data_IF_609567202542
#
_entry.id   IF_609567202542
#
_cell.length_a   1.000
_cell.length_b   1.000
_cell.length_c   1.000
_cell.angle_alpha   90.00
_cell.angle_beta   90.00
_cell.angle_gamma   90.00
#
_symmetry.space_group_name_H-M   'P 1'
#
loop_
_entity.id
_entity.type
_entity.pdbx_description
1 polymer ?
#
# COMPACT_ATOMS: atom_id res chain seq x y z
N UNK A 1 -14.61 -7.82 21.81
CA UNK A 1 -15.65 -7.35 21.07
C UNK A 1 -16.33 -6.74 21.80
N UNK A 2 -16.85 -5.58 21.58
CA UNK A 2 -17.90 -4.27 21.94
C UNK A 2 -19.01 -4.69 21.06
N UNK A 3 -20.35 -4.65 21.00
CA UNK A 3 -21.45 -4.58 20.86
C UNK A 3 -22.04 -2.80 21.17
N UNK A 4 -22.32 -2.23 19.97
CA UNK A 4 -22.89 -1.11 20.40
C UNK A 4 -23.94 -0.63 19.41
N UNK A 5 -25.23 -0.46 19.63
CA UNK A 5 -26.50 0.11 19.44
C UNK A 5 -27.05 0.88 19.66
N UNK A 6 -27.10 1.53 17.90
CA UNK A 6 -27.93 2.68 18.00
C UNK A 6 -27.47 3.82 18.94
N UNK A 7 -25.60 4.10 18.05
CA UNK A 7 -24.90 5.22 19.26
C UNK A 7 -25.18 6.47 18.34
N UNK A 8 -25.50 7.85 19.12
CA UNK A 8 -25.67 9.37 18.56
C UNK A 8 -24.49 9.13 17.86
N UNK A 9 -24.72 10.31 16.14
CA UNK A 9 -23.76 10.71 15.41
C UNK A 9 -22.68 11.32 16.11
N UNK A 10 -22.93 12.26 17.49
CA UNK A 10 -21.64 12.43 18.15
C UNK A 10 -20.76 11.30 18.55
N UNK A 11 -21.10 10.30 18.68
CA UNK A 11 -20.18 9.34 19.10
C UNK A 11 -19.62 8.79 17.94
N UNK A 12 -19.82 8.90 16.52
CA UNK A 12 -19.60 8.22 16.11
C UNK A 12 -18.17 8.60 15.38
N UNK A 13 -17.19 9.69 15.99
CA UNK A 13 -16.10 10.13 15.43
C UNK A 13 -15.47 9.19 16.80
N UNK A 14 -15.64 9.02 17.63
CA UNK A 14 -14.51 8.17 19.14
C UNK A 14 -14.75 7.14 18.87
N UNK A 15 -16.10 6.17 17.97
CA UNK A 15 -16.16 4.69 17.51
C UNK A 15 -15.29 4.15 16.76
N UNK A 16 -14.86 5.35 15.52
CA UNK A 16 -13.93 5.71 14.33
C UNK A 16 -12.88 5.06 14.55
N UNK A 17 -12.35 5.57 15.44
CA UNK A 17 -11.11 5.50 16.28
C UNK A 17 -10.14 4.34 16.32
N UNK A 18 -9.14 4.14 15.99
CA UNK A 18 -7.91 3.17 15.65
C UNK A 18 -7.37 2.71 16.84
N UNK A 19 -6.74 1.93 17.10
CA UNK A 19 -5.40 1.99 18.11
C UNK A 19 -4.49 2.51 17.72
N UNK A 20 -4.22 3.62 18.14
CA UNK A 20 -3.14 4.26 17.99
C UNK A 20 -1.64 4.33 18.32
N UNK A 21 -1.20 4.19 17.02
CA UNK A 21 0.24 3.64 17.49
C UNK A 21 0.60 5.15 17.70
N UNK A 22 1.35 5.90 18.16
CA UNK A 22 2.58 7.35 17.63
C UNK A 22 3.64 6.82 17.56
N UNK A 23 4.07 6.95 16.18
CA UNK A 23 5.24 6.54 15.36
C UNK A 23 6.03 7.98 15.89
N UNK A 24 5.91 8.84 16.29
CA UNK A 24 6.73 10.06 16.44
C UNK A 24 7.61 9.73 17.77
N UNK A 25 7.03 9.28 18.79
CA UNK A 25 7.83 8.81 19.94
C UNK A 25 9.40 7.91 19.40
N UNK A 26 9.09 7.11 17.91
CA UNK A 26 10.08 6.10 17.58
C UNK A 26 10.99 7.25 17.17
N UNK A 27 10.54 8.16 16.86
CA UNK A 27 11.66 9.21 15.66
C UNK A 27 13.17 8.81 16.12
N UNK A 28 13.57 9.57 16.98
CA UNK A 28 14.64 9.72 17.50
C UNK A 28 15.61 8.79 17.21
N UNK A 29 15.24 7.33 18.00
CA UNK A 29 15.44 5.79 17.93
C UNK A 29 15.63 5.75 16.35
N UNK A 30 14.73 5.92 15.64
CA UNK A 30 14.57 5.63 14.11
C UNK A 30 15.86 6.43 13.06
N UNK A 31 16.20 7.82 13.78
CA UNK A 31 16.79 9.17 13.14
C UNK A 31 18.59 8.11 13.48
N UNK A 32 18.91 7.73 14.39
CA UNK A 32 20.11 7.42 14.87
C UNK A 32 20.75 6.22 14.26
N UNK A 33 19.60 5.20 13.44
CA UNK A 33 19.93 4.39 12.44
C UNK A 33 20.11 4.96 11.36
N UNK A 34 18.79 5.78 10.67
CA UNK A 34 19.30 5.95 9.50
C UNK A 34 20.68 6.69 9.19
N UNK A 35 20.76 7.42 9.89
CA UNK A 35 22.33 8.37 10.10
C UNK A 35 23.77 7.16 10.18
N UNK A 36 23.45 6.07 10.80
CA UNK A 36 24.29 5.29 11.10
C UNK A 36 24.69 4.20 9.99
N UNK A 37 23.58 4.53 8.97
CA UNK A 37 23.68 3.41 7.70
C UNK A 37 23.74 4.54 6.78
N UNK A 38 23.72 5.51 6.67
CA UNK A 38 23.50 6.79 5.84
C UNK A 38 25.55 7.25 5.80
N UNK A 39 26.24 6.75 6.88
CA UNK A 39 27.33 6.85 7.07
C UNK A 39 28.35 5.74 6.79
N UNK A 40 27.84 4.83 6.94
CA UNK A 40 28.61 3.24 7.54
C UNK A 40 28.04 2.18 6.79
N UNK A 41 27.50 2.65 5.32
CA UNK A 41 26.97 1.89 4.47
C UNK A 41 26.65 0.21 4.24
N UNK A 42 27.01 -0.65 3.74
CA UNK A 42 26.72 -1.99 4.23
C UNK A 42 27.39 -2.32 5.60
N UNK A 43 28.36 -2.09 6.41
CA UNK A 43 29.03 -2.35 7.11
C UNK A 43 27.65 -2.46 8.67
N UNK A 44 27.24 -1.28 8.58
CA UNK A 44 26.11 -0.61 9.31
C UNK A 44 25.05 -1.25 9.73
N UNK A 45 24.46 -1.44 8.17
CA UNK A 45 23.16 -2.17 8.09
C UNK A 45 23.47 -3.84 8.16
N UNK A 46 25.04 -4.80 8.02
CA UNK A 46 25.17 -5.84 8.71
C UNK A 46 24.87 -5.88 10.06
N UNK A 47 25.74 -5.02 10.59
CA UNK A 47 25.58 -5.18 12.22
C UNK A 47 24.19 -4.70 12.82
N UNK A 48 23.16 -3.65 11.91
CA UNK A 48 21.71 -3.90 12.44
C UNK A 48 21.16 -5.12 12.14
N UNK A 49 21.40 -5.90 11.04
CA UNK A 49 20.67 -7.08 10.85
C UNK A 49 21.34 -8.28 11.91
N UNK A 50 22.46 -8.03 12.18
CA UNK A 50 23.33 -8.87 13.37
C UNK A 50 22.27 -8.60 14.96
N UNK A 51 22.32 -7.32 15.04
CA UNK A 51 21.41 -6.75 16.16
C UNK A 51 19.74 -7.27 16.54
N UNK A 52 18.99 -7.17 15.05
CA UNK A 52 17.28 -7.09 15.74
C UNK A 52 17.27 -8.23 14.32
N UNK A 53 17.86 -8.69 13.41
CA UNK A 53 17.13 -9.88 12.63
C UNK A 53 17.92 -11.53 13.02
N UNK A 54 19.04 -10.95 14.32
CA UNK A 54 19.69 -11.84 14.55
C UNK A 54 20.30 -13.08 13.70
N UNK A 55 20.89 -12.88 12.53
CA UNK A 55 21.80 -13.39 11.35
C UNK A 55 23.02 -13.64 12.42
N UNK A 56 23.60 -14.78 12.30
CA UNK A 56 25.06 -15.59 12.31
C UNK A 56 25.64 -14.80 11.29
N UNK A 57 27.11 -13.72 11.32
CA UNK A 57 28.11 -13.18 10.53
C UNK A 57 28.61 -14.47 9.85
N UNK A 58 28.80 -15.06 10.97
CA UNK A 58 29.76 -16.50 10.56
C UNK A 58 29.39 -17.03 9.16
N UNK A 59 28.23 -17.12 8.96
CA UNK A 59 26.84 -17.64 8.01
C UNK A 59 26.77 -16.70 7.12
N UNK A 60 26.67 -15.13 7.11
CA UNK A 60 26.16 -14.38 6.22
C UNK A 60 27.11 -14.02 4.81
N UNK A 61 26.58 -14.52 3.80
CA UNK A 61 27.76 -13.91 2.73
C UNK A 61 27.38 -12.79 2.02
N UNK A 62 26.93 -11.74 2.91
CA UNK A 62 26.73 -10.35 2.10
C UNK A 62 25.14 -10.41 2.19
N UNK A 63 24.88 -8.87 1.44
CA UNK A 63 23.59 -8.28 1.43
C UNK A 63 22.81 -8.99 0.26
N UNK A 64 23.05 -8.87 -0.95
CA UNK A 64 22.89 -9.09 -2.04
C UNK A 64 22.66 -10.51 -2.18
N UNK A 65 21.25 -11.28 -2.59
CA UNK A 65 21.00 -12.38 -2.78
C UNK A 65 21.60 -12.59 -4.39
N UNK A 66 22.44 -14.14 -3.97
CA UNK A 66 23.24 -14.50 -5.12
C UNK A 66 22.03 -15.53 -5.82
N UNK A 67 22.58 -15.90 -7.79
CA UNK A 67 22.04 -16.64 -8.50
C UNK A 67 21.86 -18.29 -7.90
N UNK A 68 22.91 -18.89 -7.15
CA UNK A 68 23.09 -19.88 -6.70
C UNK A 68 21.24 -19.59 -5.42
N UNK A 69 21.46 -18.69 -4.67
CA UNK A 69 20.24 -18.72 -4.11
C UNK A 69 18.94 -18.79 -4.25
N UNK A 70 19.08 -18.34 -5.44
CA UNK A 70 17.52 -18.16 -6.64
C UNK A 70 17.23 -19.17 -7.17
N UNK A 71 18.39 -20.33 -7.76
CA UNK A 71 18.57 -21.65 -7.57
C UNK A 71 18.01 -22.47 -7.00
N UNK A 72 18.80 -22.63 -6.05
CA UNK A 72 18.05 -23.09 -4.37
C UNK A 72 16.78 -23.15 -4.18
N UNK A 73 15.88 -21.67 -4.17
CA UNK A 73 15.24 -21.38 -3.88
C UNK A 73 13.85 -22.28 -5.16
N UNK A 74 14.27 -22.17 -6.11
CA UNK A 74 13.27 -23.12 -7.24
C UNK A 74 12.77 -24.10 -6.59
N UNK A 75 14.15 -25.12 -6.18
CA UNK A 75 14.00 -26.38 -6.20
C UNK A 75 13.24 -26.89 -4.49
N UNK A 76 13.56 -25.62 -3.66
CA UNK A 76 12.83 -25.78 -2.46
C UNK A 76 11.34 -25.50 -2.46
N UNK A 77 10.92 -24.71 -3.21
CA UNK A 77 9.40 -24.18 -3.59
C UNK A 77 8.55 -25.55 -4.30
N UNK A 78 7.30 -25.93 -3.42
CA UNK A 78 6.94 -26.82 -4.25
C UNK A 78 5.94 -26.71 -5.43
N UNK A 79 5.92 -27.44 -5.95
CA UNK A 79 5.21 -27.07 -8.18
C UNK A 79 3.79 -26.30 -7.35
N UNK A 80 3.07 -27.01 -6.76
CA UNK A 80 1.37 -26.62 -6.48
C UNK A 80 1.75 -24.86 -5.68
N UNK A 81 2.46 -24.97 -5.19
CA UNK A 81 2.69 -23.42 -4.77
C UNK A 81 3.22 -22.48 -5.72
N UNK A 82 3.76 -22.81 -6.65
CA UNK A 82 5.00 -22.41 -7.54
C UNK A 82 3.87 -21.79 -8.59
N UNK A 83 2.68 -22.90 -9.11
CA UNK A 83 1.38 -22.79 -9.81
C UNK A 83 0.51 -21.89 -9.50
N UNK A 84 -0.12 -21.79 -7.65
CA UNK A 84 -0.59 -20.36 -7.25
C UNK A 84 -0.13 -19.10 -7.64
N UNK A 85 1.26 -18.91 -7.23
CA UNK A 85 2.22 -17.72 -7.65
C UNK A 85 2.22 -17.48 -8.94
N UNK A 86 2.30 -17.66 -9.75
CA UNK A 86 1.83 -17.86 -11.29
C UNK A 86 0.82 -17.44 -11.66
N UNK A 87 -0.53 -17.96 -11.08
CA UNK A 87 -1.76 -18.16 -11.48
C UNK A 87 -2.23 -16.23 -10.68
N UNK A 88 -1.79 -16.03 -9.42
CA UNK A 88 -2.10 -14.95 -8.56
C UNK A 88 -1.37 -13.50 -9.37
N UNK A 89 0.52 -14.21 -9.74
CA UNK A 89 0.92 -12.62 -10.79
C UNK A 89 0.03 -12.62 -11.67
N UNK A 90 -0.48 -13.70 -12.94
CA UNK A 90 -1.03 -13.27 -13.98
C UNK A 90 -2.42 -12.69 -13.76
N UNK A 91 -2.96 -12.95 -12.87
CA UNK A 91 -4.34 -12.21 -12.57
C UNK A 91 -3.47 -10.28 -12.06
N UNK A 92 -2.95 -10.38 -10.98
CA UNK A 92 -2.52 -9.06 -10.82
C UNK A 92 -1.71 -8.15 -11.98
N UNK A 93 -1.39 -9.30 -13.03
CA UNK A 93 -1.01 -8.40 -14.40
C UNK A 93 -1.94 -7.57 -15.27
N UNK A 94 -3.38 -8.91 -15.46
CA UNK A 94 -3.86 -8.32 -16.08
C UNK A 94 -4.97 -7.12 -15.89
N UNK A 95 -5.14 -6.87 -14.02
CA UNK A 95 -6.12 -6.26 -14.02
C UNK A 95 -4.73 -4.74 -13.55
N UNK A 96 -3.50 -5.00 -13.63
CA UNK A 96 -2.65 -3.59 -13.52
C UNK A 96 -2.26 -3.03 -14.94
N UNK A 97 -2.38 -3.79 -15.55
CA UNK A 97 -2.35 -3.56 -17.47
C UNK A 97 -3.46 -2.63 -17.75
N UNK A 98 -5.02 -3.11 -17.12
CA UNK A 98 -5.29 -2.57 -17.86
C UNK A 98 -5.82 -0.79 -17.28
N UNK A 99 -4.70 -0.50 -16.23
CA UNK A 99 -5.04 0.99 -15.45
C UNK A 99 -3.88 1.82 -16.84
N UNK A 100 -3.07 1.01 -17.45
CA UNK A 100 -1.75 2.15 -18.12
C UNK A 100 -2.73 3.39 -18.98
N UNK A 101 -2.47 4.52 -18.46
CA UNK A 101 -2.46 5.78 -18.72
C UNK A 101 -1.96 5.91 -20.05
N UNK A 102 -3.61 6.32 -21.00
CA UNK A 102 -3.50 6.78 -22.21
C UNK A 102 -3.56 8.69 -22.39
N UNK A 103 -2.21 9.55 -22.72
CA UNK A 103 -2.69 10.77 -22.35
C UNK A 103 -3.61 11.47 -23.79
N UNK A 104 -4.31 12.23 -23.34
CA UNK A 104 -5.06 12.75 -24.40
C UNK A 104 -4.12 14.43 -24.58
N UNK A 105 -3.89 15.04 -26.23
CA UNK A 105 -3.95 15.85 -26.79
C UNK A 105 -4.56 16.91 -26.75
N UNK A 106 -5.01 18.03 -25.66
CA UNK A 106 -6.37 18.89 -26.01
C UNK A 106 -5.80 20.38 -26.52
N UNK A 107 -6.53 21.00 -27.68
CA UNK A 107 -6.25 22.01 -28.26
C UNK A 107 -7.27 22.61 -26.75
N UNK A 108 -6.36 23.60 -26.23
CA UNK A 108 -7.24 25.32 -25.19
C UNK A 108 -7.44 26.10 -25.93
N UNK A 109 -6.44 26.33 -26.84
CA UNK A 109 -6.89 28.17 -27.96
C UNK A 109 -5.85 27.23 -29.00
N UNK A 110 -6.71 27.54 -30.31
CA UNK A 110 -6.16 27.33 -31.64
C UNK A 110 -4.78 28.10 -31.94
N UNK A 111 -3.53 26.29 -31.83
CA UNK A 111 -2.72 26.50 -31.84
C UNK A 111 -1.66 26.56 -30.71
N UNK A 112 -2.78 26.41 -29.50
CA UNK A 112 -1.77 25.90 -28.27
C UNK A 112 -2.40 24.47 -27.92
N UNK A 113 -2.01 23.37 -28.01
CA UNK A 113 -1.76 21.96 -27.78
C UNK A 113 -1.24 21.70 -26.19
N UNK A 114 -1.98 21.13 -25.20
CA UNK A 114 -1.49 20.72 -24.10
C UNK A 114 -1.36 19.28 -24.06
N UNK A 115 -0.65 18.61 -23.57
CA UNK A 115 -1.17 17.19 -22.99
C UNK A 115 -0.42 16.64 -21.94
N UNK A 116 -0.76 15.42 -21.35
CA UNK A 116 -0.03 14.72 -20.35
C UNK A 116 0.91 13.22 -21.14
N UNK A 117 2.11 12.89 -20.43
CA UNK A 117 2.73 11.35 -21.09
C UNK A 117 2.81 11.25 -19.75
N UNK A 118 2.11 9.87 -19.09
CA UNK A 118 2.99 9.18 -17.97
C UNK A 118 4.48 8.91 -18.76
N UNK A 119 5.53 8.14 -17.87
CA UNK A 119 6.79 7.98 -16.98
C UNK A 119 7.23 6.93 -16.41
N UNK A 120 7.64 5.79 -16.34
CA UNK A 120 7.76 5.13 -14.86
C UNK A 120 8.78 5.72 -14.41
N UNK A 121 9.04 5.62 -12.99
CA UNK A 121 9.86 5.98 -11.85
C UNK A 121 10.75 4.65 -12.02
N UNK A 122 12.17 5.49 -12.53
CA UNK A 122 13.32 4.76 -12.86
C UNK A 122 14.04 3.33 -12.43
N UNK A 123 14.09 4.02 -10.61
CA UNK A 123 14.50 3.06 -9.98
C UNK A 123 13.05 3.31 -8.19
N UNK A 124 12.76 2.16 -7.88
CA UNK A 124 12.17 1.72 -7.12
C UNK A 124 12.60 0.73 -6.08
N UNK A 125 12.71 1.00 -4.52
CA UNK A 125 12.55 0.19 -3.96
C UNK A 125 11.15 -0.94 -2.77
N UNK A 126 11.21 -2.03 -3.13
CA UNK A 126 10.25 -2.43 -2.33
C UNK A 126 10.35 -3.24 -1.02
N UNK A 127 9.88 -2.68 0.01
CA UNK A 127 9.87 -3.43 1.18
C UNK A 127 9.47 -4.66 1.56
N UNK A 128 9.51 -5.63 1.74
CA UNK A 128 8.53 -6.86 2.32
C UNK A 128 9.45 -7.30 3.53
N UNK A 129 8.29 -7.16 4.61
CA UNK A 129 8.51 -7.52 5.96
C UNK A 129 8.95 -9.22 5.93
N UNK A 130 9.76 -9.09 7.06
CA UNK A 130 10.25 -10.67 7.70
C UNK A 130 9.00 -10.81 8.71
N UNK A 131 9.19 -11.45 9.72
CA UNK A 131 8.57 -12.14 10.67
C UNK A 131 8.09 -13.15 11.10
N UNK A 132 6.90 -13.61 10.86
CA UNK A 132 6.00 -15.39 11.47
C UNK A 132 5.25 -15.85 10.19
N UNK A 133 5.08 -15.02 9.13
CA UNK A 133 5.18 -15.33 7.62
C UNK A 133 5.83 -14.49 6.75
N UNK A 134 5.70 -15.66 6.00
CA UNK A 134 6.64 -14.84 4.13
C UNK A 134 5.79 -14.27 3.79
N UNK A 135 5.78 -13.22 3.29
CA UNK A 135 4.59 -12.35 2.67
C UNK A 135 5.14 -12.16 1.04
N UNK A 136 5.45 -13.05 0.55
CA UNK A 136 5.22 -13.38 -1.12
C UNK A 136 4.91 -12.89 -1.57
N UNK A 137 3.09 -12.37 -1.21
CA UNK A 137 2.45 -11.88 -2.00
C UNK A 137 2.49 -10.32 -2.23
N UNK A 138 3.01 -9.94 -1.04
CA UNK A 138 3.47 -8.36 -1.52
C UNK A 138 4.20 -8.34 -2.12
N UNK A 139 5.44 -9.36 -2.49
CA UNK A 139 6.45 -9.20 -4.00
C UNK A 139 5.40 -9.07 -5.35
N UNK A 140 4.39 -10.05 -5.38
CA UNK A 140 3.62 -9.79 -6.49
C UNK A 140 2.93 -8.16 -6.65
N UNK A 141 2.38 -8.03 -5.73
CA UNK A 141 1.52 -6.72 -5.49
C UNK A 141 2.36 -5.68 -5.68
N UNK A 142 3.27 -5.85 -5.47
CA UNK A 142 4.32 -4.37 -5.68
C UNK A 142 4.92 -4.50 -6.95
N UNK A 143 5.77 -5.42 -6.99
CA UNK A 143 6.92 -6.18 -8.35
C UNK A 143 6.32 -5.97 -9.79
N UNK A 144 4.75 -6.61 -9.51
CA UNK A 144 3.80 -6.43 -10.51
C UNK A 144 3.76 -5.01 -11.75
N UNK A 145 3.27 -4.81 -10.65
CA UNK A 145 2.58 -2.97 -11.47
C UNK A 145 3.99 -2.11 -11.64
N UNK A 146 5.27 -2.48 -10.80
CA UNK A 146 6.37 -1.79 -10.57
C UNK A 146 6.79 -2.10 -12.67
N UNK A 147 6.95 -3.28 -12.79
CA UNK A 147 7.15 -3.91 -14.56
C UNK A 147 6.29 -3.27 -15.19
N UNK A 148 5.45 -3.54 -15.04
CA UNK A 148 4.27 -3.19 -16.11
C UNK A 148 4.32 -1.41 -16.18
N UNK A 149 4.39 -0.59 -14.81
CA UNK A 149 4.83 0.67 -15.42
C UNK A 149 6.39 1.10 -16.70
N UNK A 150 6.82 -0.07 -16.53
CA UNK A 150 8.56 0.09 -16.87
C UNK A 150 9.60 1.15 -16.50
N UNK A 151 9.59 0.52 -14.59
CA UNK A 151 10.28 0.52 -14.12
C UNK A 151 11.60 0.25 -14.17
N UNK A 152 12.83 0.69 -14.28
CA UNK A 152 14.31 -0.01 -15.02
C UNK A 152 14.91 -0.56 -13.74
N UNK A 153 14.57 -0.21 -12.46
CA UNK A 153 15.48 -0.88 -11.68
C UNK A 153 14.42 -0.99 -10.48
N UNK A 154 14.00 -2.66 -10.00
CA UNK A 154 13.25 -2.80 -9.13
C UNK A 154 14.00 -3.54 -8.05
N UNK A 155 14.17 -2.83 -7.28
CA UNK A 155 14.95 -3.37 -6.10
C UNK A 155 14.02 -3.88 -4.57
N UNK A 156 14.32 -5.13 -4.07
CA UNK A 156 13.65 -5.81 -3.11
C UNK A 156 14.57 -5.67 -1.72
N UNK A 157 14.17 -5.19 -0.86
CA UNK A 157 14.99 -5.62 0.82
C UNK A 157 13.76 -6.18 1.01
N UNK A 158 14.17 -7.23 1.97
CA UNK A 158 13.75 -8.75 3.01
C UNK A 158 14.69 -8.93 3.72
N UNK A 159 14.14 -9.08 5.34
CA UNK A 159 15.26 -10.03 6.12
C UNK A 159 15.56 -10.67 5.68
N UNK A 160 16.78 -11.27 6.07
CA UNK A 160 17.23 -12.97 6.18
C UNK A 160 16.68 -13.63 7.18
N UNK A 161 16.29 -14.90 7.12
CA UNK A 161 16.18 -15.63 8.66
C UNK A 161 17.67 -16.23 9.22
N UNK A 162 17.49 -16.30 10.83
CA UNK A 162 18.47 -16.97 11.56
C UNK A 162 19.59 -17.41 10.47
N UNK A 163 19.30 -18.12 9.68
CA UNK A 163 20.39 -18.92 8.74
C UNK A 163 21.16 -17.75 7.53
N UNK A 164 20.84 -16.47 7.66
CA UNK A 164 21.37 -15.58 6.61
C UNK A 164 20.89 -15.82 5.42
N UNK A 165 19.13 -16.74 5.05
CA UNK A 165 18.83 -16.64 3.73
C UNK A 165 17.64 -16.31 3.63
N UNK A 166 17.03 -15.89 2.86
CA UNK A 166 15.51 -15.28 2.24
C UNK A 166 14.72 -16.61 2.26
N UNK A 167 13.58 -16.35 2.69
CA UNK A 167 12.45 -17.68 2.01
C UNK A 167 12.56 -17.77 1.01
N UNK A 168 12.42 -19.15 0.58
CA UNK A 168 12.46 -19.61 -1.12
C UNK A 168 11.03 -18.88 -1.18
N UNK A 169 9.99 -18.71 -1.16
CA UNK A 169 8.68 -18.55 -1.74
C UNK A 169 8.81 -17.03 -1.95
N UNK A 170 9.49 -16.35 -1.13
CA UNK A 170 9.68 -14.87 -1.64
C UNK A 170 10.81 -14.83 -2.80
N UNK A 171 11.85 -15.48 -2.71
CA UNK A 171 12.86 -15.36 -3.95
C UNK A 171 11.85 -16.03 -5.12
N UNK A 172 11.03 -16.86 -5.31
CA UNK A 172 10.52 -17.48 -6.36
C UNK A 172 9.40 -16.64 -7.11
N UNK A 173 8.70 -15.70 -5.88
CA UNK A 173 8.00 -14.54 -6.02
C UNK A 173 8.86 -13.57 -6.82
N UNK A 174 9.48 -12.83 -6.40
CA UNK A 174 10.45 -12.04 -6.47
C UNK A 174 10.58 -12.02 -8.37
N UNK A 175 11.49 -13.26 -8.81
CA UNK A 175 11.98 -13.39 -9.71
C UNK A 175 11.01 -13.71 -10.78
N UNK A 176 9.69 -14.63 -10.76
CA UNK A 176 8.35 -14.35 -10.93
C UNK A 176 7.84 -12.90 -11.37
N UNK A 177 8.35 -12.10 -10.52
CA UNK A 177 7.63 -10.72 -11.02
C UNK A 177 8.66 -10.05 -11.34
N UNK A 178 9.85 -10.12 -11.98
CA UNK A 178 10.75 -9.35 -12.36
C UNK A 178 11.40 -8.30 -11.64
N UNK A 179 11.59 -8.98 -10.43
CA UNK A 179 12.59 -8.14 -9.67
C UNK A 179 14.43 -7.88 -10.61
N UNK A 180 14.92 -6.81 -9.70
CA UNK A 180 16.24 -6.74 -10.58
C UNK A 180 16.81 -6.90 -9.53
N UNK A 181 16.92 -6.67 -8.40
CA UNK A 181 18.07 -6.82 -7.12
C UNK A 181 17.45 -7.45 -6.32
N UNK A 182 17.62 -8.49 -5.32
CA UNK A 182 17.17 -8.39 -4.09
C UNK A 182 18.43 -8.39 -3.07
N UNK A 183 17.87 -8.01 -1.50
CA UNK A 183 18.72 -7.50 -0.50
C UNK A 183 18.18 -8.41 0.88
N UNK A 184 19.36 -8.64 1.42
CA UNK A 184 18.68 -9.31 2.53
C UNK A 184 19.09 -8.32 3.83
N UNK A 185 18.37 -7.62 3.96
CA UNK A 185 18.29 -6.37 4.78
C UNK A 185 16.87 -6.23 5.37
N UNK A 186 16.29 -6.09 6.51
CA UNK A 186 14.96 -5.98 7.31
C UNK A 186 15.20 -4.66 7.73
N UNK A 187 13.94 -4.25 8.30
CA UNK A 187 13.47 -2.96 9.45
C UNK A 187 14.14 -1.39 8.83
N UNK A 188 14.65 -0.77 9.83
CA UNK A 188 14.83 0.97 9.92
C UNK A 188 16.27 0.48 8.56
N UNK A 189 17.12 -0.36 8.67
CA UNK A 189 18.14 -0.63 8.03
C UNK A 189 18.10 -0.34 6.83
N UNK A 190 17.44 -1.34 6.03
CA UNK A 190 16.70 -1.92 4.77
C UNK A 190 16.38 -0.39 4.11
N UNK A 191 15.16 0.49 5.11
CA UNK A 191 14.67 1.40 4.24
C UNK A 191 15.90 2.95 4.07
N UNK A 192 16.86 2.55 5.17
CA UNK A 192 18.23 3.93 4.67
C UNK A 192 18.93 3.23 3.92
N UNK A 193 19.36 1.72 3.72
CA UNK A 193 20.15 1.39 2.63
C UNK A 193 19.40 1.89 1.60
N UNK A 194 18.22 1.75 1.19
CA UNK A 194 17.44 2.44 -0.34
C UNK A 194 16.90 3.66 -0.36
N UNK A 195 17.06 4.61 0.73
CA UNK A 195 16.97 5.81 0.24
C UNK A 195 18.07 6.44 0.09
N UNK A 196 19.15 6.33 0.71
CA UNK A 196 20.59 6.70 0.79
C UNK A 196 21.41 6.04 -0.32
N UNK A 197 21.55 4.69 -0.43
CA UNK A 197 22.44 3.92 -1.75
C UNK A 197 23.35 3.51 -0.46
N UNK A 198 24.10 2.21 -0.43
CA UNK A 198 25.30 2.20 -0.17
C UNK A 198 26.30 1.47 -0.66
N UNK A 199 27.11 0.49 -0.46
CA UNK A 199 28.12 -0.02 -1.62
C UNK A 199 27.37 -1.05 -2.28
N UNK A 200 26.26 -1.97 -1.93
CA UNK A 200 25.53 -2.80 -2.28
C UNK A 200 24.15 -2.62 -2.95
N UNK A 201 23.55 -1.55 -2.00
CA UNK A 201 21.60 -1.50 -2.35
C UNK A 201 22.26 -0.08 -3.33
N UNK A 202 21.15 -0.01 -4.06
CA UNK A 202 21.45 0.96 -4.66
C UNK A 202 20.28 2.02 -4.54
N UNK A 203 20.58 3.37 -4.41
CA UNK A 203 19.76 4.50 -3.83
C UNK A 203 18.47 4.47 -4.97
N UNK A 204 17.10 4.63 -4.45
CA UNK A 204 15.95 4.40 -5.10
C UNK A 204 15.42 6.13 -5.03
N UNK A 205 14.26 5.78 -5.98
CA UNK A 205 13.58 7.33 -6.10
C UNK A 205 11.86 7.08 -5.35
N UNK A 206 11.38 6.07 -4.93
CA UNK A 206 10.60 5.88 -4.33
C UNK A 206 11.00 4.41 -3.58
N UNK A 207 9.95 4.38 -2.46
CA UNK A 207 10.17 3.17 -1.86
C UNK A 207 8.27 2.78 -1.32
N UNK A 208 8.34 1.34 -1.16
CA UNK A 208 7.29 0.85 -1.57
C UNK A 208 6.95 -0.18 0.04
N UNK A 209 5.69 -0.68 0.41
CA UNK A 209 6.01 -1.98 1.19
C UNK A 209 5.55 -1.34 2.73
N UNK A 210 4.46 -2.68 3.29
CA UNK A 210 3.65 -2.43 4.45
C UNK A 210 5.35 -2.66 5.39
N UNK A 211 5.37 -2.18 6.60
CA UNK A 211 6.17 -2.47 7.89
C UNK A 211 5.57 -2.02 8.62
N UNK A 212 6.31 -2.54 10.48
CA UNK A 212 5.85 -2.26 11.24
C UNK A 212 6.36 -0.85 11.74
N UNK A 213 5.89 -0.18 13.12
CA UNK A 213 5.90 1.13 13.36
C UNK A 213 7.33 1.57 13.47
N UNK A 214 8.25 0.93 13.65
CA UNK A 214 9.54 1.57 13.28
C UNK A 214 10.07 1.69 11.11
N UNK A 215 9.32 0.79 10.63
CA UNK A 215 9.54 1.00 9.30
C UNK A 215 8.91 2.17 8.65
N UNK A 216 7.39 2.14 9.47
CA UNK A 216 6.68 3.18 9.10
C UNK A 216 7.74 4.43 9.74
N UNK A 217 8.07 4.78 11.01
CA UNK A 217 9.25 5.69 10.91
C UNK A 217 9.90 5.83 10.12
N UNK A 218 10.63 5.15 9.95
CA UNK A 218 11.72 5.39 9.04
C UNK A 218 10.99 6.09 7.52
N UNK A 219 10.28 5.54 6.94
CA UNK A 219 9.39 5.61 5.72
C UNK A 219 9.47 7.08 6.13
N UNK A 220 8.68 7.49 6.70
CA UNK A 220 8.32 9.01 7.27
C UNK A 220 9.43 10.02 7.06
N UNK A 221 10.42 9.34 7.94
CA UNK A 221 11.61 10.59 7.85
C UNK A 221 12.47 10.39 6.52
N UNK A 222 12.81 9.90 6.02
CA UNK A 222 13.41 9.68 4.69
C UNK A 222 12.15 10.04 3.89
N UNK A 223 11.67 10.45 3.85
CA UNK A 223 10.51 11.12 2.90
C UNK A 223 10.29 12.53 2.75
N UNK A 224 10.82 13.21 3.93
CA UNK A 224 11.05 14.06 4.00
C UNK A 224 12.05 15.09 3.24
N UNK A 225 13.24 14.63 2.73
CA UNK A 225 14.44 15.16 1.94
C UNK A 225 14.79 13.83 1.01
N UNK A 226 14.70 12.79 1.39
CA UNK A 226 15.68 12.39 0.51
C UNK A 226 14.58 11.25 -0.50
N UNK A 227 13.60 10.55 -0.45
CA UNK A 227 12.66 10.03 -1.35
C UNK A 227 11.44 9.39 -0.82
N UNK A 228 11.00 9.69 -2.08
CA UNK A 228 9.27 9.54 -2.00
C UNK A 228 9.19 7.78 -1.48
N UNK A 229 7.90 8.22 -0.90
CA UNK A 229 7.12 6.70 -0.38
C UNK A 229 5.67 6.50 -0.75
N UNK A 230 5.14 5.54 -0.84
CA UNK A 230 4.06 4.96 -1.12
C UNK A 230 3.15 5.58 -0.69
N UNK A 231 2.40 5.42 0.75
CA UNK A 231 1.32 6.35 1.41
C UNK A 231 1.72 5.84 2.74
N UNK A 232 1.28 6.84 3.93
CA UNK A 232 1.22 6.44 5.31
C UNK A 232 0.64 5.29 5.64
N UNK A 233 0.65 4.63 6.20
CA UNK A 233 0.03 3.15 6.65
C UNK A 233 0.03 2.67 8.23
N UNK A 234 -0.79 2.80 8.94
CA UNK A 234 -0.89 1.92 10.10
C UNK A 234 -1.41 0.47 10.24
N UNK A 235 -1.93 -0.22 11.63
CA UNK A 235 -2.09 -1.37 11.43
C UNK A 235 -3.39 -2.33 10.19
N UNK A 236 -3.40 -3.12 10.52
CA UNK A 236 -5.00 -3.54 8.78
C UNK A 236 -5.62 -3.70 9.89
N UNK A 237 -6.93 -3.16 9.01
CA UNK A 237 -8.68 -3.21 9.05
C UNK A 237 -9.55 -3.65 8.39
N UNK A 238 -10.17 -4.15 8.82
CA UNK A 238 -11.51 -4.45 8.10
C UNK A 238 -13.02 -3.86 8.50
N UNK A 239 -13.67 -3.50 7.28
CA UNK A 239 -15.04 -3.00 7.84
C UNK A 239 -15.90 -4.27 6.94
N UNK A 240 -17.22 -5.05 7.96
CA UNK A 240 -17.85 -5.78 7.14
C UNK A 240 -19.32 -5.18 7.32
N UNK A 241 -20.15 -5.03 6.29
CA UNK A 241 -21.67 -4.14 6.39
C UNK A 241 -22.19 -5.58 5.95
N UNK A 242 -22.75 -6.02 6.54
CA UNK A 242 -23.74 -7.29 6.50
C UNK A 242 -25.74 -6.72 7.00
N UNK A 243 -26.31 -7.50 6.35
CA UNK A 243 -27.87 -7.56 6.62
C UNK A 243 -28.09 -9.34 6.91
N UNK A 244 -29.73 -9.28 7.05
CA UNK A 244 -30.28 -10.64 7.63
C UNK A 244 -29.90 -11.61 6.78
N UNK A 245 -29.48 -10.91 5.10
CA UNK A 245 -29.27 -12.67 4.01
C UNK A 245 -27.92 -13.33 4.32
N UNK A 246 -27.06 -12.48 4.86
CA UNK A 246 -25.63 -13.03 4.91
C UNK A 246 -25.38 -13.79 6.07
N UNK A 247 -24.27 -14.72 5.49
CA UNK A 247 -23.97 -16.09 6.57
C UNK A 247 -23.06 -15.66 7.73
N UNK A 248 -23.77 -15.73 8.65
CA UNK A 248 -22.67 -15.52 9.82
C UNK A 248 -21.12 -15.95 10.18
N UNK A 249 -21.22 -17.44 9.41
CA UNK A 249 -20.06 -18.19 9.29
C UNK A 249 -18.83 -17.62 8.18
N UNK A 250 -19.21 -17.02 6.96
CA UNK A 250 -18.85 -15.94 6.26
C UNK A 250 -18.12 -14.69 7.03
N UNK A 251 -18.92 -13.79 7.47
CA UNK A 251 -18.50 -12.78 7.96
C UNK A 251 -17.81 -13.06 9.48
N UNK A 252 -17.86 -14.24 10.40
CA UNK A 252 -17.01 -14.59 11.15
C UNK A 252 -15.54 -15.12 10.93
N UNK A 253 -15.25 -15.83 9.46
CA UNK A 253 -14.33 -15.56 8.38
C UNK A 253 -13.38 -14.81 8.52
N UNK A 254 -13.83 -13.84 7.31
CA UNK A 254 -13.96 -12.51 7.08
C UNK A 254 -12.73 -11.76 8.22
N UNK A 255 -13.22 -12.08 9.39
CA UNK A 255 -13.20 -10.88 10.78
C UNK A 255 -12.33 -11.15 11.49
N UNK A 256 -11.96 -12.62 11.07
CA UNK A 256 -10.75 -13.41 11.84
C UNK A 256 -9.50 -13.35 10.69
N UNK A 257 -9.90 -13.64 9.37
CA UNK A 257 -8.09 -13.42 8.84
C UNK A 257 -8.00 -11.77 8.88
N UNK A 258 -8.87 -10.70 9.59
CA UNK A 258 -7.90 -9.50 9.44
C UNK A 258 -7.35 -9.54 10.92
N UNK A 259 -7.91 -9.95 11.91
CA UNK A 259 -7.59 -9.79 13.35
C UNK A 259 -6.18 -10.41 13.54
N UNK A 260 -5.94 -11.26 12.52
CA UNK A 260 -4.91 -12.96 12.98
C UNK A 260 -3.52 -11.94 12.29
N UNK A 261 -3.43 -10.84 11.82
CA UNK A 261 -2.51 -9.84 11.34
C UNK A 261 -0.87 -9.41 12.21
N UNK A 262 -2.10 -9.09 13.21
CA UNK A 262 -1.35 -8.62 14.74
C UNK A 262 -2.41 -8.24 15.33
N UNK A 263 -1.81 -7.72 16.60
CA UNK A 263 -2.40 -7.53 18.13
C UNK A 263 -3.03 -6.25 17.98
N UNK A 264 -2.64 -5.05 16.91
CA UNK A 264 -3.01 -3.72 16.55
C UNK A 264 -3.99 -3.82 15.87
N UNK A 265 -4.22 -4.90 14.92
CA UNK A 265 -5.71 -4.44 14.01
C UNK A 265 -6.54 -4.82 14.62
N UNK A 266 -7.73 -4.27 13.31
CA UNK A 266 -8.88 -4.19 13.79
C UNK A 266 -10.37 -4.46 12.78
N UNK A 267 -11.17 -5.09 12.99
CA UNK A 267 -12.02 -5.60 12.60
C UNK A 267 -13.69 -4.86 12.86
N UNK A 268 -14.27 -4.44 12.23
CA UNK A 268 -15.57 -3.87 12.20
C UNK A 268 -16.36 -4.47 11.47
N UNK A 269 -18.05 -4.64 12.46
CA UNK A 269 -19.15 -5.02 11.52
C UNK A 269 -19.84 -3.38 12.07
N UNK A 270 -20.70 -3.18 10.81
CA UNK A 270 -21.49 -2.20 10.60
C UNK A 270 -22.82 -2.71 10.60
N UNK A 271 -23.85 -2.63 10.68
CA UNK A 271 -25.34 -3.20 10.48
C UNK A 271 -26.76 -2.74 10.94
N UNK A 272 -27.25 -2.53 9.70
CA UNK A 272 -28.86 -1.94 10.33
C UNK A 272 -29.96 -3.35 11.18
N UNK A 273 -29.06 -4.40 11.08
CA UNK A 273 -29.76 -5.33 11.65
C UNK A 273 -29.54 -5.70 12.83
N UNK A 274 -30.10 -6.22 14.56
CA UNK A 274 -30.01 -6.28 15.04
C UNK A 274 -29.67 -7.87 15.26
N UNK A 275 -30.67 -8.72 14.35
CA UNK A 275 -31.12 -10.13 14.03
C UNK A 275 -29.22 -10.72 14.14
N UNK A 276 -28.92 -10.26 13.33
CA UNK A 276 -27.28 -11.02 12.99
C UNK A 276 -26.52 -10.45 13.92
N UNK A 277 -26.13 -10.21 14.86
CA UNK A 277 -25.01 -10.00 15.59
C UNK A 277 -24.79 -10.89 16.57
N UNK A 278 -25.85 -11.82 17.38
CA UNK A 278 -25.49 -12.71 18.21
C UNK A 278 -25.12 -14.17 17.14
N UNK A 279 -25.84 -14.14 16.11
CA UNK A 279 -25.16 -15.45 15.23
C UNK A 279 -23.60 -15.27 14.53
N UNK A 280 -23.52 -14.44 14.49
CA UNK A 280 -21.98 -13.67 13.87
C UNK A 280 -20.74 -14.16 15.02
N UNK A 281 -21.62 -13.24 16.42
CA UNK A 281 -20.33 -13.49 17.24
C UNK A 281 -20.56 -14.48 17.86
N UNK A 282 -21.19 -15.74 18.10
CA UNK A 282 -21.02 -17.11 18.00
C UNK A 282 -20.41 -17.84 16.75
N UNK A 283 -20.56 -17.73 15.71
CA UNK A 283 -19.18 -17.79 14.47
C UNK A 283 -18.05 -17.76 15.14
N UNK A 284 -17.62 -16.24 15.14
CA UNK A 284 -16.34 -15.70 15.61
C UNK A 284 -15.81 -16.68 16.63
N UNK A 285 -16.47 -16.94 18.33
CA UNK A 285 -15.97 -17.72 18.72
C UNK A 285 -15.74 -19.25 18.55
N UNK A 286 -16.71 -19.90 17.67
CA UNK A 286 -16.18 -21.21 17.73
C UNK A 286 -14.86 -21.38 16.56
N UNK A 287 -14.96 -20.04 15.51
CA UNK A 287 -13.76 -20.42 14.91
C UNK A 287 -12.50 -19.76 15.30
N UNK A 288 -12.82 -18.84 16.12
CA UNK A 288 -11.54 -18.47 16.87
C UNK A 288 -10.73 -19.82 17.90
N UNK A 289 -11.59 -20.78 18.30
CA UNK A 289 -10.91 -21.41 19.09
C UNK A 289 -10.04 -22.56 18.35
N UNK A 290 -10.52 -22.52 17.26
CA UNK A 290 -9.53 -23.76 16.10
C UNK A 290 -8.73 -23.01 15.67
N UNK A 291 -8.27 -21.38 15.35
CA UNK A 291 -7.29 -21.26 14.77
C UNK A 291 -5.43 -20.80 15.45
N UNK A 292 -4.47 -21.23 14.53
CA UNK A 292 -3.01 -21.61 15.32
C UNK A 292 -2.98 -19.85 15.98
N UNK A 293 -3.03 -19.00 15.81
CA UNK A 293 -2.84 -17.80 15.90
C UNK A 293 -3.87 -17.08 16.89
N UNK A 294 -4.83 -18.04 17.77
CA UNK A 294 -5.48 -17.65 18.56
C UNK A 294 -5.15 -16.26 19.46
N UNK A 295 -4.00 -16.56 19.98
CA UNK A 295 -3.64 -15.29 21.41
C UNK A 295 -3.72 -14.21 20.91
N UNK A 296 -2.94 -14.02 19.86
CA UNK A 296 -2.51 -12.62 18.33
C UNK A 296 -4.44 -12.01 18.45
N UNK A 297 -4.83 -13.20 17.69
CA UNK A 297 -6.44 -12.97 17.09
C UNK A 297 -7.40 -12.06 18.32
N UNK A 298 -7.31 -12.83 19.77
CA UNK A 298 -8.14 -12.16 21.15
C UNK A 298 -7.62 -10.84 21.13
N UNK A 299 -6.45 -10.65 20.84
CA UNK A 299 -6.17 -9.29 21.82
C UNK A 299 -6.62 -8.22 20.29
N UNK A 300 -6.61 -8.69 19.19
CA UNK A 300 -6.84 -8.12 17.87
C UNK A 300 -8.46 -7.55 18.21
N UNK A 301 -9.17 -8.64 18.38
CA UNK A 301 -10.67 -8.30 18.60
C UNK A 301 -11.22 -7.76 20.12
N UNK A 302 -10.04 -7.54 20.82
CA UNK A 302 -10.38 -6.45 21.84
C UNK A 302 -10.73 -4.91 21.37
N UNK A 303 -9.83 -4.65 20.57
CA UNK A 303 -10.37 -3.51 19.91
C UNK A 303 -10.94 -3.22 18.75
N UNK A 304 -12.18 -4.69 18.35
CA UNK A 304 -12.68 -4.56 16.95
C UNK A 304 -14.46 -4.18 18.21
N UNK A 305 -15.23 -4.13 17.13
CA UNK A 305 -16.56 -3.48 17.42
C UNK A 305 -17.79 -4.17 16.47
N UNK A 306 -18.63 -4.51 17.06
CA UNK A 306 -20.11 -4.45 16.26
C UNK A 306 -21.00 -3.46 16.50
N UNK A 307 -21.30 -2.69 15.38
CA UNK A 307 -21.97 -1.41 15.31
C UNK A 307 -23.88 -1.72 14.61
N UNK A 308 -24.49 -1.13 15.45
CA UNK A 308 -26.22 -1.85 15.24
C UNK A 308 -26.65 -0.10 15.06
N UNK A 309 -26.87 0.19 13.70
CA UNK A 309 -27.37 1.16 13.52
C UNK A 309 -28.89 1.44 12.78
N UNK A 310 -29.30 2.50 12.71
CA UNK A 310 -30.73 2.76 12.58
C UNK A 310 -31.41 2.46 11.19
N UNK A 311 -30.76 2.72 10.34
CA UNK A 311 -30.62 2.42 8.36
C UNK A 311 -29.50 1.90 7.89
N UNK A 312 -29.70 1.82 6.49
CA UNK A 312 -29.08 1.59 5.37
C UNK A 312 -28.07 3.11 5.49
N UNK A 313 -28.87 4.25 5.78
CA UNK A 313 -28.14 5.14 5.11
C UNK A 313 -26.93 5.50 6.37
N UNK A 314 -27.41 5.59 7.58
CA UNK A 314 -26.62 5.79 8.78
C UNK A 314 -25.62 4.59 8.68
N UNK A 315 -25.42 3.59 8.10
CA UNK A 315 -24.54 2.09 8.05
C UNK A 315 -23.13 2.96 6.82
N UNK A 316 -24.01 3.49 5.73
CA UNK A 316 -23.25 4.25 4.69
C UNK A 316 -22.03 5.52 5.20
N UNK A 317 -23.23 6.36 5.84
CA UNK A 317 -22.51 7.72 6.58
C UNK A 317 -21.31 6.98 7.81
N UNK A 318 -22.14 6.28 8.17
CA UNK A 318 -20.19 5.29 9.53
C UNK A 318 -19.63 5.15 8.49
N UNK A 319 -19.24 4.14 7.74
CA UNK A 319 -18.84 3.59 6.27
C UNK A 319 -17.84 4.42 5.92
N UNK A 320 -18.48 5.81 5.10
CA UNK A 320 -17.72 6.74 4.64
C UNK A 320 -16.57 7.57 5.58
N UNK A 321 -17.52 7.80 6.70
CA UNK A 321 -16.62 8.43 8.33
C UNK A 321 -15.32 7.80 8.63
N UNK A 322 -15.57 6.27 8.99
CA UNK A 322 -14.81 5.25 9.21
C UNK A 322 -13.59 5.35 8.28
N UNK A 323 -13.91 5.09 6.79
CA UNK A 323 -12.88 4.83 5.51
C UNK A 323 -11.96 3.90 6.09
N UNK A 324 -12.68 2.48 5.72
CA UNK A 324 -11.91 1.44 6.08
C UNK A 324 -10.76 0.89 5.24
N UNK A 325 -9.41 0.33 5.02
CA UNK A 325 -8.77 -0.53 4.64
C UNK A 325 -9.72 -1.54 3.11
N UNK A 326 -10.20 -2.24 4.03
CA UNK A 326 -11.06 -3.33 3.34
C UNK A 326 -12.35 -3.05 3.64
N UNK A 327 -13.07 -2.98 2.75
CA UNK A 327 -14.90 -2.89 3.06
C UNK A 327 -15.43 -4.39 2.39
N UNK A 328 -16.26 -4.93 3.21
CA UNK A 328 -16.71 -6.08 3.00
C UNK A 328 -17.93 -5.90 3.37
N UNK A 329 -18.94 -5.84 1.66
CA UNK A 329 -20.20 -5.50 1.60
C UNK A 329 -21.45 -7.03 1.77
N UNK A 330 -21.70 -7.78 2.59
CA UNK A 330 -22.29 -9.22 2.66
C UNK A 330 -24.33 -8.95 2.85
N UNK A 331 -24.80 -8.32 2.17
CA UNK A 331 -26.31 -7.71 2.16
C UNK A 331 -26.82 -8.10 0.43
N UNK A 332 -28.18 -8.09 0.65
CA UNK A 332 -28.95 -8.39 -0.52
C UNK A 332 -28.88 -7.08 -1.57
N UNK A 333 -28.99 -5.98 -1.47
CA UNK A 333 -28.65 -4.53 -2.14
C UNK A 333 -26.89 -4.26 -2.28
N UNK A 334 -25.95 -5.02 -2.14
CA UNK A 334 -24.45 -4.66 -2.23
C UNK A 334 -23.93 -3.79 -3.02
N UNK A 335 -24.69 -4.08 -4.27
CA UNK A 335 -24.30 -2.88 -5.35
C UNK A 335 -24.61 -1.73 -4.72
N UNK A 336 -25.68 -1.35 -4.73
CA UNK A 336 -26.60 0.00 -4.13
C UNK A 336 -25.79 0.51 -2.75
N UNK A 337 -24.98 -0.22 -2.18
CA UNK A 337 -24.34 0.59 -1.10
C UNK A 337 -22.79 0.72 -1.19
N UNK A 338 -22.53 -0.24 -2.48
CA UNK A 338 -21.33 -0.04 -2.88
C UNK A 338 -21.11 1.38 -3.92
N UNK A 339 -22.50 2.13 -4.57
CA UNK A 339 -22.17 2.77 -5.87
C UNK A 339 -22.45 4.22 -4.35
N UNK A 340 -22.33 4.26 -3.17
CA UNK A 340 -22.30 5.38 -2.78
C UNK A 340 -20.95 5.57 -1.41
N UNK A 341 -20.32 4.37 -1.48
CA UNK A 341 -19.55 4.48 -1.04
C UNK A 341 -17.97 5.11 -1.09
N UNK A 342 -17.46 6.54 -0.77
CA UNK A 342 -16.64 7.31 -1.39
C UNK A 342 -14.96 6.88 -0.82
N UNK A 343 -15.17 6.49 0.62
CA UNK A 343 -13.62 6.19 1.16
C UNK A 343 -13.71 4.83 1.66
N UNK A 344 -12.84 4.39 1.26
CA UNK A 344 -11.91 2.88 0.82
C UNK A 344 -11.59 2.04 0.16
N UNK A 345 -10.00 1.28 0.89
CA UNK A 345 -8.96 1.54 0.32
C UNK A 345 -9.51 -0.21 -0.89
N UNK A 346 -10.27 -0.83 -0.45
CA UNK A 346 -10.71 -1.87 -1.38
C UNK A 346 -12.37 -2.38 -0.74
N UNK A 347 -12.89 -2.36 -2.18
CA UNK A 347 -14.54 -3.20 -1.49
C UNK A 347 -14.72 -4.53 -2.45
N UNK A 348 -15.06 -5.40 -1.27
CA UNK A 348 -15.38 -6.26 -1.70
C UNK A 348 -16.84 -6.85 -1.51
N UNK A 349 -17.65 -7.42 -2.69
CA UNK A 349 -19.09 -7.22 -3.31
C UNK A 349 -19.73 -8.73 -3.14
N UNK A 350 -20.24 -8.82 -2.05
CA UNK A 350 -21.49 -10.40 -1.99
C UNK A 350 -20.47 -11.43 -1.48
N UNK A 351 -21.36 -12.40 -1.20
CA UNK A 351 -20.76 -13.18 0.05
C UNK A 351 -19.99 -14.29 -0.17
N UNK A 352 -19.60 -14.15 -1.74
CA UNK A 352 -18.27 -15.14 -2.50
C UNK A 352 -16.82 -14.07 -2.63
N UNK A 353 -17.12 -13.19 -2.16
CA UNK A 353 -15.77 -11.92 -2.33
C UNK A 353 -14.91 -11.78 -0.59
N UNK A 354 -14.13 -12.89 -0.07
CA UNK A 354 -13.69 -13.02 1.23
C UNK A 354 -12.54 -12.06 0.55
N UNK A 355 -11.99 -11.52 1.77
CA UNK A 355 -10.59 -10.35 1.89
C UNK A 355 -9.72 -11.22 1.24
N UNK A 356 -9.24 -12.16 1.37
CA UNK A 356 -8.43 -13.41 0.98
C UNK A 356 -8.31 -13.19 -0.56
N UNK A 357 -9.50 -13.20 -1.42
CA UNK A 357 -9.49 -13.49 -3.05
C UNK A 357 -8.12 -11.93 -3.00
N UNK A 358 -8.96 -10.46 -2.76
CA UNK A 358 -7.81 -9.58 -3.38
C UNK A 358 -6.35 -9.46 -2.33
N UNK A 359 -6.21 -10.01 -1.19
CA UNK A 359 -5.03 -10.45 -0.68
C UNK A 359 -4.29 -11.12 -2.18
N UNK A 360 -4.31 -12.18 -2.39
CA UNK A 360 -3.45 -13.45 -2.74
C UNK A 360 -3.99 -13.35 -4.22
N UNK A 361 -5.22 -13.52 -4.89
CA UNK A 361 -5.57 -13.69 -6.44
C UNK A 361 -6.02 -13.04 -7.03
N UNK A 362 -7.56 -12.67 -6.83
CA UNK A 362 -7.99 -11.74 -7.30
C UNK A 362 -7.96 -10.91 -8.57
N UNK A 363 -6.83 -10.41 -7.81
CA UNK A 363 -5.92 -9.06 -9.14
C UNK A 363 -5.26 -7.82 -8.80
N UNK A 364 -6.26 -7.70 -7.75
CA UNK A 364 -6.76 -6.35 -7.23
C UNK A 364 -4.81 -6.13 -6.27
N UNK A 365 -4.81 -4.89 -5.70
CA UNK A 365 -3.80 -4.73 -4.57
C UNK A 365 -3.92 -4.77 -3.37
N UNK A 366 -3.15 -5.10 -2.42
CA UNK A 366 -3.47 -5.36 -1.30
C UNK A 366 -2.66 -4.12 0.02
N UNK A 367 -1.77 -3.69 -1.00
CA UNK A 367 -1.15 -2.44 -0.21
C UNK A 367 -2.11 -1.06 -0.12
N UNK A 368 -2.70 -0.91 0.39
CA UNK A 368 -3.77 -0.76 0.59
C UNK A 368 -3.79 1.12 1.97
N UNK A 369 -4.62 1.95 1.75
CA UNK A 369 -4.64 2.97 2.73
C UNK A 369 -5.29 2.60 3.85
N UNK A 370 -4.47 2.63 5.26
CA UNK A 370 -5.33 2.51 6.63
C UNK A 370 -5.60 3.50 7.25
N UNK A 371 -5.96 3.14 8.48
CA UNK A 371 -6.38 4.41 9.56
C UNK A 371 -7.01 6.06 8.90
N UNK A 372 -7.85 5.71 8.07
CA UNK A 372 -8.85 6.47 7.20
C UNK A 372 -8.03 7.18 6.39
N UNK A 373 -6.78 7.27 5.95
CA UNK A 373 -6.44 7.73 5.20
C UNK A 373 -6.74 6.90 3.78
N UNK A 374 -7.81 6.16 3.30
CA UNK A 374 -8.40 6.06 1.86
C UNK A 374 -9.64 7.58 1.85
N UNK A 375 -9.55 8.35 2.70
CA UNK A 375 -10.05 9.75 2.34
C UNK A 375 -9.09 10.91 1.58
N UNK A 376 -8.04 9.74 0.94
CA UNK A 376 -6.88 10.90 0.55
C UNK A 376 -5.95 10.06 -0.42
N UNK A 377 -6.05 9.13 0.30
CA UNK A 377 -5.20 8.10 -0.95
C UNK A 377 -5.63 6.83 -1.61
N UNK A 378 -5.47 6.36 -2.50
CA UNK A 378 -6.07 5.32 -3.25
C UNK A 378 -4.66 3.78 -2.87
N UNK A 379 -4.97 2.68 -2.84
CA UNK A 379 -4.57 1.93 -2.91
C UNK A 379 -3.24 1.49 -3.97
N UNK A 380 -2.19 1.15 -3.77
CA UNK A 380 -1.68 1.12 -4.51
C UNK A 380 -1.52 0.37 -6.03
N UNK A 381 -1.07 0.88 -6.97
CA UNK A 381 -1.74 0.70 -8.09
C UNK A 381 -1.01 1.31 -9.47
N UNK A 382 -1.10 1.14 -11.15
CA UNK A 382 -0.25 1.43 -11.54
C UNK A 382 0.64 3.02 -11.50
N UNK A 383 -0.34 3.47 -10.82
CA UNK A 383 -0.11 5.01 -10.98
C UNK A 383 0.57 5.54 -10.03
N UNK A 384 0.95 4.47 -9.06
CA UNK A 384 2.08 4.66 -7.71
C UNK A 384 3.22 4.53 -8.22
N UNK A 385 3.62 4.43 -9.28
CA UNK A 385 4.85 3.64 -10.06
C UNK A 385 4.81 4.66 -11.14
N UNK A 386 4.51 5.61 -11.47
CA UNK A 386 4.41 6.56 -12.90
C UNK A 386 4.69 7.74 -12.43
N UNK A 387 5.03 8.84 -13.14
CA UNK A 387 4.80 10.21 -13.22
C UNK A 387 4.31 10.73 -14.42
N UNK A 388 3.15 11.99 -13.93
CA UNK A 388 2.85 12.43 -15.53
C UNK A 388 3.45 13.40 -15.35
N UNK A 389 4.30 13.70 -16.98
CA UNK A 389 4.80 15.14 -17.49
C UNK A 389 4.04 15.74 -18.42
N UNK A 390 3.64 16.92 -17.74
CA UNK A 390 2.79 17.87 -19.11
C UNK A 390 3.83 18.31 -20.10
N UNK A 391 3.44 18.41 -21.05
CA UNK A 391 3.81 19.25 -22.40
C UNK A 391 2.98 19.80 -23.08
N UNK A 392 3.41 21.13 -24.05
CA UNK A 392 2.79 22.17 -23.81
C UNK A 392 3.63 22.62 -25.16
N UNK A 393 2.81 23.04 -26.48
CA UNK A 393 3.26 23.18 -28.05
C UNK A 393 2.54 24.10 -27.98
N UNK A 394 2.86 25.73 -28.47
CA UNK A 394 2.58 26.65 -29.01
C UNK A 394 3.14 27.65 -29.94
N UNK A 395 2.05 27.42 -31.08
CA UNK A 395 2.34 27.90 -32.35
C UNK A 395 2.33 29.38 -32.65
N UNK A 396 2.96 29.94 -33.68
CA UNK A 396 2.95 31.16 -34.00
C UNK A 396 1.63 32.24 -33.80
N UNK A 397 0.82 31.37 -34.81
CA UNK A 397 -0.66 31.83 -34.53
C UNK A 397 -1.32 31.44 -32.92
N UNK A 398 -1.10 30.28 -32.28
CA UNK A 398 -1.46 30.30 -30.76
C UNK A 398 -0.74 31.17 -30.44
N UNK A 399 0.31 31.98 -29.82
CA UNK A 399 1.15 32.97 -29.18
C UNK A 399 0.80 33.97 -29.58
N UNK A 400 0.08 34.53 -30.79
CA UNK A 400 -0.45 35.85 -30.92
C UNK A 400 -2.22 35.62 -30.19
N UNK A 401 -2.36 35.08 -30.43
CA UNK A 401 -3.77 34.86 -29.90
C UNK A 401 -4.01 35.15 -28.31
N UNK A 402 -2.93 34.11 -27.69
CA UNK A 402 -2.75 33.89 -26.24
C UNK A 402 -2.02 34.84 -25.40
N UNK A 403 -1.35 35.44 -26.07
CA UNK A 403 0.19 36.45 -25.74
C UNK A 403 -0.36 37.55 -25.02
N UNK A 404 -1.48 37.90 -25.29
CA UNK A 404 -2.19 39.57 -24.43
C UNK A 404 -2.43 38.62 -22.82
N UNK A 405 -3.09 38.16 -23.03
CA UNK A 405 -3.98 37.23 -21.37
C UNK A 405 -2.60 36.77 -20.88
N UNK A 406 -1.40 36.07 -21.55
CA UNK A 406 -0.46 35.90 -20.75
C UNK A 406 0.27 36.99 -20.31
N UNK A 407 0.42 37.79 -20.86
CA UNK A 407 1.23 39.37 -20.68
C UNK A 407 0.58 40.46 -19.59
N UNK A 408 -0.88 40.17 -19.65
CA UNK A 408 -1.45 40.80 -18.71
C UNK A 408 -1.66 40.25 -17.09
N UNK A 409 -1.61 38.90 -17.21
CA UNK A 409 -1.77 38.41 -15.75
C UNK A 409 0.02 38.25 -15.11
N UNK A 410 0.83 38.29 -16.18
CA UNK A 410 2.41 38.33 -15.53
C UNK A 410 2.56 39.69 -15.05
N UNK A 411 2.22 41.06 -15.78
CA UNK A 411 2.01 42.81 -15.06
C UNK A 411 1.58 42.66 -14.06
N UNK A 412 -0.18 41.62 -13.90
CA UNK A 412 -0.45 42.17 -12.93
C UNK A 412 -0.17 41.28 -11.89
N UNK A 413 0.86 40.37 -11.56
CA UNK A 413 1.73 39.39 -10.58
C UNK A 413 3.09 40.23 -10.35
N UNK A 414 3.11 41.24 -11.33
CA UNK A 414 4.63 41.86 -11.05
C UNK A 414 5.92 41.12 -11.89
N UNK A 415 5.99 40.19 -12.83
CA UNK A 415 6.48 39.38 -12.93
C UNK A 415 6.66 39.96 -14.35
N UNK A 416 7.94 40.69 -14.55
CA UNK A 416 8.17 41.32 -15.50
C UNK A 416 8.70 41.04 -16.69
N UNK A 417 10.11 40.10 -16.21
CA UNK A 417 10.85 38.91 -17.07
C UNK A 417 9.51 37.89 -17.68
N UNK A 418 8.73 37.72 -16.69
CA UNK A 418 7.70 36.63 -17.71
C UNK A 418 7.12 37.23 -18.93
N UNK A 419 6.60 38.17 -18.33
CA UNK A 419 5.46 39.12 -19.52
C UNK A 419 6.53 39.27 -20.62
N UNK A 420 7.80 39.32 -20.64
CA UNK A 420 8.69 40.00 -21.48
C UNK A 420 9.15 39.05 -22.24
N UNK A 421 8.77 37.54 -22.04
CA UNK A 421 9.54 36.33 -22.76
C UNK A 421 8.52 36.17 -23.38
N UNK A 422 7.11 36.67 -23.26
CA UNK A 422 5.83 36.75 -24.71
C UNK A 422 6.45 37.99 -25.34
N UNK A 423 6.50 38.83 -24.83
CA UNK A 423 6.73 40.32 -25.28
C UNK A 423 7.57 39.77 -27.19
N UNK A 424 8.72 40.05 -26.64
CA UNK A 424 9.96 39.70 -27.81
C UNK A 424 9.60 38.75 -28.61
N UNK A 425 8.78 37.53 -28.09
CA UNK A 425 8.51 36.22 -29.28
C UNK A 425 7.37 36.88 -30.12
N UNK A 426 6.21 37.91 -29.63
CA UNK A 426 5.10 38.64 -30.42
C UNK A 426 5.72 39.61 -31.29
N UNK A 427 6.46 40.39 -30.79
CA UNK A 427 7.45 41.30 -31.61
C UNK A 427 8.33 41.08 -32.86
N UNK A 428 8.28 39.67 -32.88
CA UNK A 428 9.38 38.79 -33.99
C UNK A 428 8.52 37.82 -34.74
N UNK A 429 6.99 38.40 -34.95
CA UNK A 429 5.73 37.48 -35.56
C UNK A 429 5.37 38.84 -36.32
#
# INVERSE_FOLDING_TARGET
MEVIKYPSREEWASLALRPALDVTTLFDTVRTVLDEVREGGDAAVIRYEEKFDKIDPSTFKGLQVSEQELAEAKELVPEELKQAIRQAKNNIEIFHASQRFTGKKVETTPGVTCWQKAVAIEKVGLYIPGGTAPLFSTVLMLAVPARIAGCKEIVLCTPPGKDGKVHPAILFAAETAGVSKIFKAGGIQAIAAMAYGTESVPKVYKIFGPGNQYVTAAKQLVSLKEVAIDMPAGPSEVEVIADESANPAFIAADFLSQAEHGVDSQAMLVTASESIVEPIMQAIREQLDRLPRKEITEKSLSHSRLIVLKDKQEVIDFTNLYAPEHLIIQTTDYADIAGQVENAGSVFMGSYTPESAGDYASGTNHTLPTNGYAKAYSGVNLDSFIKKITFQEITADGIRLLGGTIRTMAANEQLDAHKNAVTIRLNTL
#
